data_IF_267364626107
#
_entry.id   IF_267364626107
#
_cell.length_a   1.000
_cell.length_b   1.000
_cell.length_c   1.000
_cell.angle_alpha   90.00
_cell.angle_beta   90.00
_cell.angle_gamma   90.00
#
_symmetry.space_group_name_H-M   'P 1'
#
loop_
_entity.id
_entity.type
_entity.pdbx_description
1 polymer ?
#
# COMPACT_ATOMS: atom_id res chain seq x y z
N UNK A 1 -6.61 -4.31 12.79
CA UNK A 1 -5.88 -3.57 12.13
C UNK A 1 -4.43 -3.83 12.56
N UNK A 2 -4.47 -4.49 13.90
CA UNK A 2 -3.42 -4.59 14.50
C UNK A 2 -3.09 -5.75 15.15
N UNK A 3 -1.84 -6.39 14.89
CA UNK A 3 -1.59 -7.75 15.33
C UNK A 3 -1.49 -8.12 16.96
N UNK A 4 -0.98 -8.82 17.14
CA UNK A 4 -0.67 -9.28 18.79
C UNK A 4 -0.46 -8.74 19.49
N UNK A 5 0.91 -8.17 19.18
CA UNK A 5 1.74 -7.76 19.81
C UNK A 5 1.71 -6.02 19.69
N UNK A 6 0.06 -5.68 19.18
CA UNK A 6 -0.37 -4.17 19.58
C UNK A 6 0.05 -3.36 18.11
N UNK A 7 0.85 -3.89 16.61
CA UNK A 7 1.64 -3.41 15.72
C UNK A 7 0.78 -3.15 14.58
N UNK A 8 0.94 -2.29 13.73
CA UNK A 8 0.25 -1.73 12.48
C UNK A 8 1.51 -2.40 11.68
N UNK A 9 1.43 -3.51 11.05
CA UNK A 9 2.28 -3.53 10.18
C UNK A 9 1.58 -3.46 8.80
N UNK A 10 2.78 -2.46 8.19
CA UNK A 10 2.63 -2.50 6.77
C UNK A 10 3.81 -2.80 5.77
N UNK A 11 3.51 -3.38 5.02
CA UNK A 11 3.94 -4.00 3.85
C UNK A 11 4.25 -3.32 2.50
N UNK A 12 5.05 -2.71 1.78
CA UNK A 12 5.27 -1.79 0.53
C UNK A 12 6.41 -3.15 -0.50
N UNK A 13 5.32 -3.05 -1.97
CA UNK A 13 6.22 -3.73 -2.80
C UNK A 13 6.92 -3.16 -3.80
N UNK A 14 7.61 -2.89 -4.19
CA UNK A 14 8.56 -2.01 -5.01
C UNK A 14 9.33 -3.20 -5.85
N UNK A 15 9.24 -2.39 -7.21
CA UNK A 15 9.82 -3.08 -8.29
C UNK A 15 11.24 -2.32 -8.88
N UNK A 16 12.06 -3.23 -9.67
CA UNK A 16 13.53 -2.57 -9.74
C UNK A 16 13.53 -1.93 -11.08
N UNK A 17 12.17 -1.45 -11.58
CA UNK A 17 11.92 -0.66 -12.82
C UNK A 17 12.64 0.67 -12.47
N UNK A 18 12.46 1.54 -14.12
CA UNK A 18 12.40 2.96 -13.78
C UNK A 18 11.86 3.69 -12.96
N UNK A 19 10.46 3.25 -12.82
CA UNK A 19 9.59 3.75 -12.15
C UNK A 19 9.91 3.64 -10.06
N UNK A 20 9.96 2.41 -10.07
CA UNK A 20 10.09 2.20 -8.70
C UNK A 20 11.67 2.30 -8.14
N UNK A 21 12.83 2.52 -8.98
CA UNK A 21 13.91 3.54 -8.65
C UNK A 21 13.76 5.25 -8.93
N UNK A 22 13.11 5.64 -9.56
CA UNK A 22 12.64 6.86 -9.09
C UNK A 22 12.42 7.81 -8.13
N UNK A 23 11.01 7.17 -7.69
CA UNK A 23 9.81 7.23 -6.92
C UNK A 23 9.89 6.49 -5.34
N UNK A 24 11.22 5.69 -5.37
CA UNK A 24 11.35 5.41 -4.23
C UNK A 24 12.49 6.14 -3.18
N UNK A 25 13.21 6.97 -3.60
CA UNK A 25 13.98 8.25 -2.34
C UNK A 25 12.65 8.75 -2.40
N UNK A 26 11.50 9.45 -2.80
CA UNK A 26 10.89 10.51 -2.64
C UNK A 26 10.04 9.71 -1.79
N UNK A 27 9.56 8.03 -1.88
CA UNK A 27 8.44 7.45 -0.83
C UNK A 27 9.35 7.17 0.92
N UNK A 28 10.53 6.98 0.21
CA UNK A 28 11.67 7.32 2.37
C UNK A 28 11.83 8.78 2.70
N UNK A 29 11.98 9.61 2.05
CA UNK A 29 11.84 11.37 2.26
C UNK A 29 10.69 11.10 3.10
N UNK A 30 9.94 10.83 2.33
CA UNK A 30 8.15 11.11 3.18
C UNK A 30 8.34 10.71 4.59
N UNK A 31 8.89 10.48 5.60
CA UNK A 31 9.07 9.83 6.74
C UNK A 31 10.01 10.96 7.67
N UNK A 32 9.78 11.70 7.76
CA UNK A 32 10.39 13.00 8.70
C UNK A 32 10.76 11.89 9.88
N UNK A 33 12.42 12.61 9.95
CA UNK A 33 13.31 11.50 11.35
C UNK A 33 12.65 11.78 12.23
N UNK A 34 12.13 13.07 12.43
CA UNK A 34 11.57 13.74 14.13
C UNK A 34 10.83 12.36 14.59
N UNK A 35 9.78 12.04 13.98
CA UNK A 35 9.01 10.77 14.05
C UNK A 35 8.86 9.43 13.60
N UNK A 36 9.92 8.99 13.20
CA UNK A 36 10.17 7.81 12.05
C UNK A 36 11.55 7.63 12.54
N UNK A 37 12.11 6.42 12.74
CA UNK A 37 13.25 5.67 12.93
C UNK A 37 13.30 4.84 12.05
N UNK A 38 14.50 5.06 10.89
CA UNK A 38 14.78 4.64 9.40
C UNK A 38 15.95 3.40 9.57
N UNK A 39 15.94 1.88 9.27
CA UNK A 39 16.52 1.12 9.74
C UNK A 39 16.73 0.44 8.01
N UNK A 40 18.07 0.41 7.54
CA UNK A 40 17.70 -0.59 6.02
C UNK A 40 18.93 -1.64 6.17
N UNK A 41 18.69 -2.59 5.61
CA UNK A 41 19.80 -3.49 4.34
C UNK A 41 20.32 -3.55 3.18
N UNK A 42 21.13 -4.46 2.68
CA UNK A 42 21.03 -4.92 1.17
C UNK A 42 19.60 -4.88 0.54
N UNK A 43 18.65 -5.29 1.21
CA UNK A 43 17.49 -5.78 0.95
C UNK A 43 15.98 -4.26 0.94
N UNK A 44 15.79 -4.31 1.75
CA UNK A 44 14.94 -3.68 2.59
C UNK A 44 14.95 -2.50 3.58
N UNK A 45 14.05 -1.71 3.41
CA UNK A 45 13.94 -0.16 4.56
C UNK A 45 12.97 -0.50 5.65
N UNK A 46 13.31 -1.01 7.01
CA UNK A 46 12.46 -1.16 8.25
C UNK A 46 12.11 0.44 8.43
N UNK A 47 10.57 1.49 9.03
CA UNK A 47 10.61 2.40 9.27
C UNK A 47 9.54 2.17 10.01
N UNK A 48 10.12 2.56 11.46
CA UNK A 48 9.23 2.70 12.62
C UNK A 48 8.84 3.42 13.19
N UNK A 49 7.39 4.08 13.33
CA UNK A 49 7.06 5.22 14.60
C UNK A 49 7.55 5.26 15.91
N UNK A 50 7.71 6.48 15.78
CA UNK A 50 8.95 6.79 17.59
C UNK A 50 7.44 7.36 18.43
N UNK A 51 6.04 7.17 17.85
CA UNK A 51 4.95 8.17 18.68
C UNK A 51 3.64 6.83 18.84
N UNK A 52 3.71 5.79 17.60
CA UNK A 52 2.81 4.86 17.44
C UNK A 52 3.14 3.69 17.11
N UNK A 53 2.56 2.63 17.36
CA UNK A 53 3.30 1.69 17.21
C UNK A 53 2.66 1.03 15.61
N UNK A 54 3.28 1.76 14.41
CA UNK A 54 3.50 1.41 13.39
C UNK A 54 4.57 1.16 12.48
N UNK A 55 4.53 0.23 11.71
CA UNK A 55 6.07 -0.09 11.26
C UNK A 55 5.55 -0.76 9.91
N UNK A 56 6.58 0.10 9.22
CA UNK A 56 6.63 0.24 7.70
C UNK A 56 7.53 -1.13 6.70
N UNK A 57 7.79 -1.60 5.99
CA UNK A 57 8.86 -2.79 5.40
C UNK A 57 8.26 -2.11 4.17
N UNK A 58 9.65 -1.85 3.15
CA UNK A 58 9.62 -1.82 2.33
C UNK A 58 10.72 -2.38 1.57
N UNK A 59 10.56 -3.17 0.73
CA UNK A 59 12.08 -3.91 0.00
C UNK A 59 12.40 -2.25 -1.08
N UNK A 60 13.36 -2.99 -1.39
CA UNK A 60 14.55 -1.87 -2.64
C UNK A 60 13.87 -2.16 -3.43
N UNK A 61 13.82 -1.28 -4.44
CA UNK A 61 13.57 -1.73 -6.36
C UNK A 61 14.82 -1.91 -6.90
N UNK A 62 15.56 -3.10 -6.21
CA UNK A 62 17.02 -3.61 -6.94
C UNK A 62 16.63 -4.61 -8.14
N UNK A 63 17.63 -4.54 -8.82
CA UNK A 63 17.47 -4.90 -10.24
C UNK A 63 16.58 -5.96 -10.82
N UNK A 64 15.69 -5.32 -11.42
CA UNK A 64 14.81 -6.31 -11.96
C UNK A 64 15.02 -7.35 -13.10
N UNK A 65 16.10 -6.84 -13.66
CA UNK A 65 16.05 -7.88 -14.87
C UNK A 65 17.56 -8.90 -14.36
N UNK A 66 17.76 -8.88 -13.25
CA UNK A 66 18.94 -9.65 -12.55
C UNK A 66 17.73 -10.51 -11.25
N UNK A 67 16.46 -9.88 -11.46
CA UNK A 67 15.27 -10.42 -10.63
C UNK A 67 15.93 -10.59 -8.87
N UNK A 68 16.80 -9.61 -8.49
CA UNK A 68 17.07 -9.17 -6.77
C UNK A 68 15.93 -8.54 -6.46
N UNK A 69 15.29 -7.80 -7.07
CA UNK A 69 13.85 -6.78 -6.69
C UNK A 69 12.86 -8.32 -5.94
N UNK A 70 12.76 -9.21 -6.60
CA UNK A 70 12.20 -10.13 -6.66
C UNK A 70 12.53 -11.29 -5.36
N UNK A 71 13.90 -11.49 -5.01
CA UNK A 71 14.25 -12.31 -4.07
C UNK A 71 14.19 -11.25 -2.71
N UNK A 72 14.23 -9.72 -3.08
CA UNK A 72 14.32 -8.90 -1.59
C UNK A 72 13.08 -9.21 -1.45
N UNK A 73 11.60 -9.32 -2.33
CA UNK A 73 10.62 -9.16 -2.00
C UNK A 73 9.91 -10.51 -0.60
N UNK A 74 10.93 -11.55 -1.67
CA UNK A 74 10.48 -13.33 -0.99
C UNK A 74 11.12 -13.20 0.41
N UNK A 75 12.07 -12.56 0.67
CA UNK A 75 13.40 -12.86 1.69
C UNK A 75 12.40 -12.04 2.86
N UNK A 76 11.89 -10.81 2.29
CA UNK A 76 11.29 -9.73 3.34
C UNK A 76 9.78 -10.64 4.14
N UNK A 77 9.25 -11.35 2.98
CA UNK A 77 7.87 -12.03 3.05
C UNK A 77 8.38 -12.95 4.32
N UNK A 78 9.45 -13.81 4.11
CA UNK A 78 9.80 -14.56 4.81
C UNK A 78 10.41 -13.68 6.42
N UNK A 79 11.01 -12.97 6.15
CA UNK A 79 11.42 -12.50 7.75
C UNK A 79 10.32 -11.48 8.57
N UNK A 80 9.05 -11.31 7.64
CA UNK A 80 7.90 -10.87 8.42
C UNK A 80 6.98 -12.27 9.25
N UNK A 81 7.37 -12.77 7.96
CA UNK A 81 6.23 -14.68 8.55
C UNK A 81 6.86 -14.95 9.92
N UNK A 82 8.59 -14.79 9.80
CA UNK A 82 9.36 -15.54 11.11
C UNK A 82 8.96 -14.63 12.33
N UNK A 83 8.92 -13.82 11.95
CA UNK A 83 8.55 -12.54 13.76
C UNK A 83 7.25 -12.34 13.39
N UNK A 84 6.37 -13.47 13.45
CA UNK A 84 5.18 -12.85 13.66
C UNK A 84 4.48 -11.74 13.22
N UNK A 85 4.50 -11.19 12.35
CA UNK A 85 4.55 -9.88 11.73
C UNK A 85 3.55 -9.68 10.39
N UNK A 86 2.34 -10.11 10.81
CA UNK A 86 1.06 -10.34 9.46
C UNK A 86 1.03 -8.70 9.14
N UNK A 87 1.43 -8.34 7.79
CA UNK A 87 0.60 -6.91 7.50
C UNK A 87 -0.75 -6.91 7.15
N UNK A 88 -1.13 -5.72 8.03
CA UNK A 88 -2.34 -5.03 7.77
C UNK A 88 -2.36 -4.27 6.94
N UNK A 89 -1.26 -3.84 6.55
CA UNK A 89 -1.64 -2.99 5.11
C UNK A 89 -0.49 -3.65 4.00
N UNK A 90 -1.18 -3.60 2.50
CA UNK A 90 -0.46 -4.22 1.28
C UNK A 90 -0.47 -3.09 0.73
N UNK A 91 0.67 -2.08 0.09
CA UNK A 91 1.02 -1.59 -0.59
C UNK A 91 1.78 -2.16 -1.71
N UNK A 92 1.12 -1.98 -3.41
CA UNK A 92 1.37 -2.32 -4.56
C UNK A 92 2.27 -1.10 -4.63
N UNK A 93 3.56 -0.88 -5.19
CA UNK A 93 4.35 0.59 -5.91
C UNK A 93 4.88 -0.57 -6.90
N UNK A 94 4.54 -0.74 -8.01
CA UNK A 94 4.82 -1.22 -9.43
C UNK A 94 3.78 -1.03 -10.56
N UNK A 95 4.01 -0.94 -11.90
CA UNK A 95 3.25 -1.04 -12.52
C UNK A 95 1.97 -2.26 -12.81
N UNK A 96 0.95 -2.41 -13.35
CA UNK A 96 -0.28 -3.01 -13.64
C UNK A 96 0.20 -4.46 -13.90
N UNK A 97 1.27 -4.81 -14.59
CA UNK A 97 2.03 -6.53 -14.99
C UNK A 97 2.55 -6.66 -13.55
N UNK A 98 2.79 -6.18 -12.76
CA UNK A 98 3.85 -6.74 -11.50
C UNK A 98 2.94 -7.18 -10.77
N UNK A 99 1.72 -6.14 -10.56
CA UNK A 99 0.56 -6.82 -9.72
C UNK A 99 0.00 -8.28 -9.31
N UNK A 100 0.03 -9.24 -10.50
CA UNK A 100 -0.11 -10.77 -10.13
C UNK A 100 0.85 -11.26 -9.24
N UNK A 101 1.66 -10.94 -9.16
CA UNK A 101 3.30 -11.34 -8.58
C UNK A 101 3.06 -10.36 -7.40
N UNK A 102 3.14 -9.71 -6.97
CA UNK A 102 2.29 -8.61 -5.40
C UNK A 102 1.25 -9.51 -4.75
N UNK A 103 0.32 -9.62 -6.01
CA UNK A 103 -1.43 -10.66 -5.00
C UNK A 103 -0.21 -12.09 -4.82
N UNK A 104 0.20 -12.98 -5.45
CA UNK A 104 0.52 -14.01 -5.16
C UNK A 104 1.55 -14.33 -4.09
N UNK A 105 2.46 -13.05 -3.73
CA UNK A 105 2.71 -12.70 -2.05
C UNK A 105 2.36 -12.27 -0.93
N UNK A 106 0.93 -11.89 -1.05
CA UNK A 106 0.60 -11.73 -0.04
C UNK A 106 0.09 -12.70 1.36
N UNK A 107 0.27 -12.33 2.42
CA UNK A 107 0.39 -13.42 2.95
C UNK A 107 -0.88 -13.65 3.79
N UNK A 108 -1.95 -13.28 2.84
CA UNK A 108 -3.51 -13.41 3.74
C UNK A 108 -3.86 -12.30 4.74
N UNK A 109 -5.15 -11.80 4.92
CA UNK A 109 -5.56 -11.03 5.78
C UNK A 109 -5.22 -9.36 5.83
N UNK A 110 -4.44 -8.71 4.66
CA UNK A 110 -4.80 -7.79 4.47
C UNK A 110 -6.01 -6.89 4.90
N UNK A 111 -6.05 -6.12 5.48
CA UNK A 111 -7.21 -5.18 5.81
C UNK A 111 -7.55 -3.95 5.15
N UNK A 112 -5.86 -3.44 4.14
CA UNK A 112 -6.15 -2.26 3.46
C UNK A 112 -4.95 -2.65 2.37
N UNK A 113 -5.52 -2.96 1.32
CA UNK A 113 -4.94 -2.74 0.00
C UNK A 113 -4.51 -1.67 -0.85
N UNK A 114 -3.41 -1.00 -0.92
CA UNK A 114 -3.38 -0.10 -1.63
C UNK A 114 -2.96 0.14 -3.00
N UNK A 115 -3.53 -0.19 -4.06
CA UNK A 115 -3.13 0.07 -5.54
C UNK A 115 -2.35 0.86 -6.15
N UNK A 116 -1.43 1.01 -6.23
CA UNK A 116 -0.81 2.33 -6.75
C UNK A 116 -0.52 3.00 -8.37
N UNK A 117 -1.10 1.07 -9.13
CA UNK A 117 -0.91 1.25 -10.65
C UNK A 117 -2.29 1.11 -11.05
N UNK A 118 -2.55 0.86 -12.45
CA UNK A 118 -3.62 0.60 -13.03
C UNK A 118 -4.05 -0.91 -12.98
N UNK A 119 -5.28 -1.11 -12.97
CA UNK A 119 -5.72 -2.60 -12.99
C UNK A 119 -6.04 -2.96 -12.15
N UNK A 120 -6.10 -2.64 -11.21
CA UNK A 120 -6.77 -3.15 -9.70
C UNK A 120 -8.51 -3.49 -10.09
N UNK A 121 -8.87 -3.22 -10.81
CA UNK A 121 -10.60 -3.96 -11.26
C UNK A 121 -10.43 -4.90 -11.83
N UNK A 122 -9.66 -5.60 -12.39
CA UNK A 122 -9.24 -6.62 -12.98
C UNK A 122 -8.32 -7.68 -12.11
N UNK A 123 -8.22 -7.43 -10.82
CA UNK A 123 -7.59 -8.23 -9.85
C UNK A 123 -8.24 -8.01 -8.66
N UNK A 124 -9.39 -7.53 -8.38
CA UNK A 124 -10.18 -7.62 -7.98
C UNK A 124 -10.29 -8.91 -6.83
N UNK A 125 -11.22 -9.85 -7.89
CA UNK A 125 -11.34 -11.12 -7.42
C UNK A 125 -9.92 -11.60 -6.54
N UNK A 126 -8.41 -11.80 -7.10
CA UNK A 126 -8.06 -12.61 -6.84
C UNK A 126 -7.75 -11.74 -5.13
N UNK A 127 -7.33 -10.45 -5.17
CA UNK A 127 -7.45 -10.00 -3.82
C UNK A 127 -8.13 -10.12 -2.68
N UNK A 128 -9.59 -9.89 -2.78
CA UNK A 128 -10.49 -10.24 -2.30
C UNK A 128 -10.55 -11.81 -1.88
N UNK A 129 -10.15 -13.07 -2.81
CA UNK A 129 -9.87 -14.53 -2.42
C UNK A 129 -9.22 -14.91 -1.23
N UNK A 130 -7.55 -13.80 -1.36
CA UNK A 130 -6.66 -14.23 -0.48
C UNK A 130 -7.12 -13.01 1.06
N UNK A 131 -8.01 -11.73 0.25
CA UNK A 131 -7.74 -10.90 1.54
C UNK A 131 -9.35 -10.44 1.50
N UNK A 132 -10.60 -11.35 2.27
CA UNK A 132 -11.62 -11.56 2.01
C UNK A 132 -12.65 -10.25 2.71
N UNK A 133 -11.86 -9.31 3.19
CA UNK A 133 -12.17 -8.72 4.45
C UNK A 133 -11.31 -7.00 3.76
N UNK A 134 -10.66 -6.98 2.96
CA UNK A 134 -9.66 -6.00 2.35
C UNK A 134 -10.91 -4.79 2.06
N UNK A 135 -9.78 -3.66 2.23
CA UNK A 135 -10.52 -2.09 2.20
C UNK A 135 -9.51 -1.81 0.95
N UNK A 136 -10.11 -1.62 -0.66
CA UNK A 136 -9.18 -1.62 -1.42
C UNK A 136 -8.82 0.14 -2.07
N UNK A 137 -8.36 0.91 -2.33
CA UNK A 137 -7.67 1.85 -3.20
C UNK A 137 -7.31 1.77 -4.23
N UNK A 138 -7.94 1.88 -5.18
CA UNK A 138 -7.39 1.54 -6.44
C UNK A 138 -7.42 3.11 -7.84
N UNK A 139 -7.11 2.70 -8.67
CA UNK A 139 -7.03 3.64 -9.74
C UNK A 139 -7.56 2.69 -10.93
N UNK A 140 -8.51 3.79 -11.80
CA UNK A 140 -8.89 3.38 -13.29
C UNK A 140 -7.44 3.76 -13.90
N UNK A 141 -6.74 4.24 -13.66
CA UNK A 141 -6.12 4.44 -15.24
C UNK A 141 -4.26 4.47 -14.31
N UNK A 142 -3.42 4.95 -15.15
CA UNK A 142 -2.02 5.14 -14.48
C UNK A 142 -1.95 6.02 -13.42
N UNK A 143 -1.88 5.54 -12.19
CA UNK A 143 -1.47 5.83 -11.08
C UNK A 143 -0.19 6.75 -10.96
N UNK A 144 -0.08 7.84 -10.10
CA UNK A 144 1.18 8.99 -10.44
C UNK A 144 1.59 8.41 -8.88
N UNK A 145 3.29 8.46 -8.63
CA UNK A 145 3.69 8.77 -7.43
C UNK A 145 3.38 10.00 -6.48
N UNK A 146 3.08 10.76 -7.08
CA UNK A 146 3.41 11.86 -6.47
C UNK A 146 1.71 12.09 -5.65
N UNK A 147 0.52 11.22 -6.06
CA UNK A 147 -0.59 10.70 -5.56
C UNK A 147 -0.56 9.73 -4.26
N UNK A 148 0.08 8.79 -4.82
CA UNK A 148 0.63 7.52 -3.86
C UNK A 148 1.17 8.12 -2.02
N UNK A 149 2.00 8.74 -2.24
CA UNK A 149 2.74 9.57 -1.28
C UNK A 149 1.56 10.49 -0.36
N UNK A 150 1.01 11.37 -0.63
CA UNK A 150 -0.08 12.07 0.27
C UNK A 150 -0.73 10.74 0.79
N UNK A 151 -1.24 9.85 0.16
CA UNK A 151 -2.31 8.55 0.52
C UNK A 151 -1.93 7.96 1.74
N UNK A 152 -0.51 7.49 1.50
CA UNK A 152 0.14 6.86 2.65
C UNK A 152 0.60 7.52 3.52
N UNK A 153 0.60 8.95 3.39
CA UNK A 153 1.40 9.63 4.73
C UNK A 153 -0.14 9.78 5.78
N UNK A 154 -1.37 10.09 4.77
CA UNK A 154 -2.62 10.05 5.83
C UNK A 154 -3.08 8.88 6.41
N UNK A 155 -2.64 8.02 6.22
CA UNK A 155 -2.57 6.70 6.23
C UNK A 155 -1.82 6.62 7.84
N UNK A 156 -0.76 7.10 7.46
CA UNK A 156 0.60 6.71 8.64
C UNK A 156 -0.09 7.89 9.81
N UNK A 157 -0.35 8.87 9.43
CA UNK A 157 -0.30 9.77 10.47
C UNK A 157 -1.86 9.44 11.12
N UNK A 158 -2.68 8.68 10.41
CA UNK A 158 -3.80 8.12 10.97
C UNK A 158 -3.77 7.54 12.00
N UNK A 159 -2.62 5.81 11.73
CA UNK A 159 -2.40 5.02 12.82
C UNK A 159 -1.64 5.28 13.86
N UNK A 160 -0.55 6.65 13.51
CA UNK A 160 0.03 7.03 14.26
C UNK A 160 -0.52 7.54 15.40
N UNK A 161 -1.36 7.59 15.13
CA UNK A 161 -2.39 9.00 16.10
C UNK A 161 -3.61 7.93 17.21
N UNK A 162 -3.51 6.64 16.36
CA UNK A 162 -4.48 5.86 16.79
C UNK A 162 -6.16 6.72 16.39
N UNK A 163 -6.20 7.10 15.61
CA UNK A 163 -7.19 7.77 15.20
C UNK A 163 -8.10 6.44 14.26
N UNK A 164 -9.48 6.24 14.32
CA UNK A 164 -9.93 5.75 13.77
C UNK A 164 -10.08 5.91 12.36
N UNK A 165 -9.63 5.26 11.23
CA UNK A 165 -9.53 5.57 9.79
C UNK A 165 -10.99 5.81 9.20
N UNK A 166 -11.72 6.73 9.00
CA UNK A 166 -12.90 7.21 7.86
C UNK A 166 -12.41 7.65 6.88
N UNK A 167 -12.76 6.48 5.66
CA UNK A 167 -12.38 7.29 4.56
C UNK A 167 -12.82 7.96 3.85
N UNK A 168 -14.23 8.38 4.05
CA UNK A 168 -14.84 9.96 3.66
C UNK A 168 -14.04 11.06 4.13
N UNK A 169 -13.65 10.78 5.03
CA UNK A 169 -12.89 11.75 5.99
C UNK A 169 -11.17 12.06 4.91
N UNK A 170 -10.60 10.90 4.88
CA UNK A 170 -9.67 10.72 4.21
C UNK A 170 -10.07 11.41 2.36
N UNK A 171 -10.61 10.74 1.66
CA UNK A 171 -11.18 11.64 0.89
C UNK A 171 -11.36 12.53 0.72
N UNK A 172 -11.78 13.42 1.70
CA UNK A 172 -12.41 15.06 1.51
C UNK A 172 -10.63 15.31 1.44
N UNK A 173 -9.98 15.22 2.74
CA UNK A 173 -8.73 15.92 3.09
C UNK A 173 -8.05 15.76 1.83
N UNK A 174 -7.46 14.63 0.92
CA UNK A 174 -7.05 14.36 -0.66
C UNK A 174 -7.84 15.16 -1.47
N UNK A 175 -8.65 15.28 -1.64
CA UNK A 175 -9.50 16.02 -2.95
C UNK A 175 -9.49 17.59 -2.57
N UNK A 176 -9.55 18.03 -1.21
CA UNK A 176 -9.34 19.26 -0.86
C UNK A 176 -7.82 19.50 -1.42
N UNK A 177 -6.73 18.75 -0.94
CA UNK A 177 -5.36 19.07 -1.38
C UNK A 177 -4.71 18.93 -3.17
N UNK A 178 -5.55 17.79 -3.41
CA UNK A 178 -5.48 17.69 -5.14
C UNK A 178 -5.96 18.73 -5.54
N UNK A 179 -7.20 19.14 -5.91
CA UNK A 179 -8.05 20.27 -6.40
C UNK A 179 -7.31 21.30 -6.01
N UNK A 180 -6.59 22.03 -5.08
CA UNK A 180 -5.10 23.16 -5.07
C UNK A 180 -4.21 23.16 -5.80
N UNK A 181 -3.81 22.14 -6.33
CA UNK A 181 -2.41 21.43 -6.88
C UNK A 181 -2.02 22.20 -8.15
N UNK A 182 -1.12 23.24 -8.38
CA UNK A 182 -1.36 23.96 -9.84
C UNK A 182 -0.64 23.21 -10.75
N UNK A 183 -0.57 21.78 -10.86
CA UNK A 183 -0.63 20.66 -11.86
C UNK A 183 -2.10 20.23 -12.46
N UNK A 184 -2.02 20.55 -13.64
CA UNK A 184 -3.55 20.19 -13.88
C UNK A 184 -3.29 18.48 -14.25
N UNK A 185 -2.14 17.59 -14.63
CA UNK A 185 -2.03 16.30 -14.76
C UNK A 185 -2.24 15.64 -13.69
N UNK A 186 -2.05 16.39 -12.22
CA UNK A 186 -2.13 15.91 -10.84
C UNK A 186 -3.60 15.46 -10.71
N UNK A 187 -4.23 17.19 -11.20
CA UNK A 187 -5.72 16.86 -10.49
C UNK A 187 -6.65 15.67 -11.21
N UNK A 188 -6.06 15.89 -12.47
CA UNK A 188 -6.51 14.42 -13.58
C UNK A 188 -6.73 13.16 -13.44
N UNK A 189 -5.58 13.26 -12.56
CA UNK A 189 -5.34 11.61 -12.37
C UNK A 189 -6.26 11.17 -10.81
N UNK A 190 -5.79 12.17 -9.83
CA UNK A 190 -6.14 12.40 -8.92
C UNK A 190 -8.04 11.94 -9.03
N UNK A 191 -8.37 12.40 -10.16
CA UNK A 191 -10.00 11.94 -10.16
C UNK A 191 -10.03 10.22 -10.65
N UNK A 192 -9.09 9.38 -11.52
CA UNK A 192 -8.94 8.24 -11.69
C UNK A 192 -8.94 7.38 -10.31
N UNK A 193 -8.68 8.02 -9.29
CA UNK A 193 -8.40 6.86 -7.84
C UNK A 193 -9.60 6.73 -7.12
N UNK A 194 -9.85 5.58 -6.75
CA UNK A 194 -11.46 5.48 -6.23
C UNK A 194 -11.17 4.60 -4.88
N UNK A 195 -11.49 5.14 -4.01
CA UNK A 195 -11.48 4.76 -2.37
C UNK A 195 -12.39 3.92 -2.37
N UNK A 196 -12.24 3.24 -0.54
CA UNK A 196 -13.06 1.45 -0.93
C UNK A 196 -14.39 1.63 -1.02
N UNK A 197 -14.99 2.68 -0.42
CA UNK A 197 -16.92 3.13 -0.69
C UNK A 197 -17.02 3.25 -1.30
N UNK A 198 -16.21 3.70 -2.83
CA UNK A 198 -16.93 4.02 -4.17
C UNK A 198 -16.51 2.45 -5.09
N UNK A 199 -15.58 1.71 -4.25
CA UNK A 199 -14.93 0.37 -5.31
C UNK A 199 -15.92 -0.53 -5.26
N UNK A 200 -17.28 -0.52 -6.11
CA UNK A 200 -18.16 -1.25 -6.10
C UNK A 200 -17.79 -3.13 -6.18
N UNK A 201 -17.00 -3.06 -7.15
CA UNK A 201 -16.50 -4.10 -7.53
C UNK A 201 -15.71 -5.39 -6.69
N UNK A 202 -15.11 -4.18 -5.70
CA UNK A 202 -14.87 -5.26 -4.45
C UNK A 202 -15.68 -4.92 -3.06
N UNK A 203 -16.84 -4.39 -3.26
CA UNK A 203 -18.11 -4.16 -2.15
C UNK A 203 -18.82 -5.72 -2.98
N UNK A 204 -18.91 -5.77 -4.19
CA UNK A 204 -20.02 -6.92 -4.45
C UNK A 204 -19.42 -8.22 -4.30
N UNK A 205 -18.15 -8.21 -4.56
CA UNK A 205 -17.03 -9.35 -4.06
C UNK A 205 -17.13 -9.82 -2.92
N UNK A 206 -16.77 -8.90 -2.19
CA UNK A 206 -16.74 -9.32 -0.83
C UNK A 206 -18.30 -9.96 -0.14
N UNK A 207 -18.89 -8.66 -0.25
CA UNK A 207 -20.42 -9.49 -0.04
C UNK A 207 -21.01 -11.09 -0.39
N UNK A 208 -20.74 -11.25 -2.22
CA UNK A 208 -20.96 -12.56 -2.57
C UNK A 208 -20.12 -13.41 -1.45
N UNK A 209 -18.98 -13.08 -0.99
CA UNK A 209 -17.78 -14.22 -0.53
C UNK A 209 -17.97 -14.43 0.95
N UNK A 210 -18.78 -13.54 1.67
CA UNK A 210 -19.24 -13.71 3.24
C UNK A 210 -20.62 -14.62 2.68
N UNK A 211 -21.60 -14.18 1.97
CA UNK A 211 -22.47 -15.45 1.45
C UNK A 211 -22.62 -16.85 0.95
N UNK A 212 -21.04 -16.84 0.89
CA UNK A 212 -21.01 -18.41 0.10
C UNK A 212 -20.56 -19.27 0.94
N UNK A 213 -20.11 -18.54 2.21
CA UNK A 213 -19.15 -19.26 3.58
C UNK A 213 -20.02 -19.63 4.84
N UNK A 214 -20.95 -18.94 4.74
CA UNK A 214 -22.56 -19.18 5.68
C UNK A 214 -22.93 -20.15 4.99
#
# INVERSE_FOLDING_TARGET
>A
MKDDSGRIIQQVYWYGDKDGKTFFPSFINSFSPKEWTITYNSEWYEIRSKKGNVWVFANRPLDNDANLDDSAQIHLNNYLYENNMQPAVVVHRGHSYWLPRTIRRMAGDAKIVVLGSCGGFKNLTDIIEINPDAHIISTKEIGAGDINRPILNYLNNTFESGKTLVWKNMWASLTKLFVADPSSSIRDTWESYIPPYKNLGAIFLKGYHNMVQE
#
